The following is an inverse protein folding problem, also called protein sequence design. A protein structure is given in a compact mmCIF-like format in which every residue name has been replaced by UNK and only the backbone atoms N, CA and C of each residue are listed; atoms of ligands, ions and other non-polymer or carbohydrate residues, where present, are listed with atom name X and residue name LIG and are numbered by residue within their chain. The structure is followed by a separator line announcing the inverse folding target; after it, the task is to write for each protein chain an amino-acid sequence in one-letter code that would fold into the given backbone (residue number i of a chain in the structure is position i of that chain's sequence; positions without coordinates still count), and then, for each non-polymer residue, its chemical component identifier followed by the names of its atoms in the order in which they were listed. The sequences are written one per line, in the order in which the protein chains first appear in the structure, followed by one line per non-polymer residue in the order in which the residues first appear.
data_IF_185126895540
#
_entry.id   IF_185126895540
#
_cell.length_a   1.000
_cell.length_b   1.000
_cell.length_c   1.000
_cell.angle_alpha   90.00
_cell.angle_beta   90.00
_cell.angle_gamma   90.00
#
_symmetry.space_group_name_H-M   'P 1'
#
loop_
_entity.id
_entity.type
_entity.pdbx_description
1 polymer ?
#
# COMPACT_ATOMS: atom_id res chain seq x y z
N UNK A 1 -3.43 -0.53 16.86
CA UNK A 1 -3.45 -0.87 15.41
C UNK A 1 -2.78 0.55 14.31
N UNK A 2 -1.74 0.26 13.85
CA UNK A 2 -1.24 1.84 12.92
C UNK A 2 -2.27 1.63 11.77
N UNK A 3 -2.81 2.73 11.43
CA UNK A 3 -3.65 3.38 10.21
C UNK A 3 -2.98 2.37 8.71
N UNK A 4 -3.72 2.06 8.27
CA UNK A 4 -3.19 1.82 6.59
C UNK A 4 -3.83 2.85 5.92
N UNK A 5 -2.88 2.17 4.02
CA UNK A 5 -3.13 3.70 3.31
C UNK A 5 -4.83 4.17 2.70
N UNK A 6 -5.77 3.27 3.20
CA UNK A 6 -6.56 3.55 3.45
C UNK A 6 -7.45 4.51 4.00
N UNK A 7 -7.43 4.10 5.20
CA UNK A 7 -7.69 4.67 6.33
C UNK A 7 -7.18 6.11 6.84
N UNK A 8 -5.75 6.15 6.20
CA UNK A 8 -5.14 7.76 6.47
C UNK A 8 -5.37 8.16 4.74
N UNK A 9 -5.62 8.08 4.18
CA UNK A 9 -5.95 8.79 2.90
C UNK A 9 -7.58 9.05 2.33
N UNK A 10 -8.43 7.81 2.93
CA UNK A 10 -10.21 8.03 3.16
C UNK A 10 -10.23 7.47 1.52
N UNK A 11 -9.90 6.80 0.97
CA UNK A 11 -10.02 6.34 -0.33
C UNK A 11 -10.83 6.29 -0.93
N UNK A 12 -11.50 5.08 0.39
CA UNK A 12 -12.77 4.08 -0.39
C UNK A 12 -12.97 3.17 -0.66
N UNK A 13 -11.46 2.67 -1.26
CA UNK A 13 -11.59 1.50 -1.90
C UNK A 13 -10.97 0.06 -1.29
N UNK A 14 -11.17 0.13 0.02
CA UNK A 14 -10.85 -0.80 1.14
C UNK A 14 -12.71 -1.72 0.65
N UNK A 15 -12.08 -3.39 0.84
CA UNK A 15 -13.32 -4.19 0.79
C UNK A 15 -14.72 -3.25 1.16
N UNK A 16 -15.84 -3.32 0.83
CA UNK A 16 -16.81 -2.60 1.29
C UNK A 16 -16.80 -1.21 1.11
N UNK A 17 -16.03 -0.54 0.79
CA UNK A 17 -15.64 1.59 0.61
C UNK A 17 -16.84 1.46 -0.57
N UNK A 18 -16.89 2.53 -0.50
CA UNK A 18 -17.78 3.64 -1.07
C UNK A 18 -17.41 4.01 -2.80
N UNK A 19 -16.26 3.39 -3.31
CA UNK A 19 -15.69 3.87 -4.10
C UNK A 19 -15.49 2.47 -5.13
N UNK A 20 -15.32 1.42 -4.23
CA UNK A 20 -15.54 0.16 -4.67
C UNK A 20 -15.81 -0.27 -6.03
N UNK A 21 -17.89 0.15 -5.88
CA UNK A 21 -18.07 -0.09 -7.58
C UNK A 21 -17.91 0.33 -8.79
N UNK A 22 -17.23 1.94 -8.47
CA UNK A 22 -16.46 2.56 -9.87
C UNK A 22 -15.23 2.72 -10.23
N UNK A 23 -14.33 2.31 -8.77
CA UNK A 23 -12.65 2.11 -9.14
C UNK A 23 -12.33 0.29 -8.63
N UNK A 24 -13.40 -0.26 -8.13
CA UNK A 24 -12.73 -1.53 -7.89
C UNK A 24 -11.73 -1.02 -6.05
N UNK A 25 -11.80 -2.28 -5.76
CA UNK A 25 -11.07 -2.90 -4.79
C UNK A 25 -9.72 -2.85 -4.42
N UNK A 26 -9.21 -1.62 -3.75
CA UNK A 26 -7.65 -1.47 -3.83
C UNK A 26 -6.95 -2.89 -3.58
N UNK A 27 -5.22 -3.41 -4.56
CA UNK A 27 -4.59 -4.35 -4.39
C UNK A 27 -4.08 -3.87 -2.63
N UNK A 28 -3.63 -2.86 -2.31
CA UNK A 28 -3.18 -2.89 -1.13
C UNK A 28 -3.69 -3.42 0.18
N UNK A 29 -5.43 -3.43 -0.36
CA UNK A 29 -6.22 -3.85 0.92
C UNK A 29 -6.96 -5.13 0.98
N UNK A 30 -6.21 -6.02 -0.69
CA UNK A 30 -6.36 -7.69 -0.36
C UNK A 30 -5.27 -8.00 -0.31
N UNK A 31 -4.18 -7.41 -0.54
CA UNK A 31 -3.14 -8.51 -0.87
C UNK A 31 -2.28 -8.76 0.34
N UNK A 32 -2.95 -10.17 0.79
CA UNK A 32 -3.00 -11.05 1.85
C UNK A 32 -1.59 -11.31 2.63
N UNK A 33 -0.71 -11.61 1.26
CA UNK A 33 0.87 -12.13 1.29
C UNK A 33 1.51 -10.98 2.08
N UNK A 34 1.26 -9.90 1.96
CA UNK A 34 1.79 -8.65 2.80
C UNK A 34 1.48 -8.42 4.24
N UNK A 35 0.21 -9.29 4.50
CA UNK A 35 -0.35 -8.95 5.82
C UNK A 35 0.93 -8.90 7.15
N UNK A 36 0.53 -8.56 7.87
CA UNK A 36 1.63 -7.69 9.27
C UNK A 36 3.15 -6.86 8.59
N UNK A 37 3.40 -7.02 7.91
CA UNK A 37 4.39 -5.97 7.10
C UNK A 37 4.02 -4.71 7.57
N UNK A 38 5.10 -4.45 8.17
CA UNK A 38 5.29 -3.22 9.27
C UNK A 38 3.57 -2.80 10.00
N UNK A 39 3.46 -3.45 10.80
CA UNK A 39 2.31 -3.83 11.39
C UNK A 39 0.84 -3.43 11.13
N UNK A 40 0.96 -3.41 9.36
CA UNK A 40 -0.44 -2.86 9.17
C UNK A 40 -1.16 -4.37 8.74
N UNK A 41 -2.64 -4.20 8.33
CA UNK A 41 -3.12 -5.18 7.63
C UNK A 41 -2.74 -5.26 5.87
N UNK A 42 -2.89 -6.68 4.99
CA UNK A 42 -2.60 -7.09 4.12
C UNK A 42 -1.00 -5.98 3.21
N UNK A 43 -1.68 -5.17 2.22
CA UNK A 43 -0.34 -4.22 1.86
C UNK A 43 -0.74 -2.76 2.23
N UNK A 44 -1.64 -2.52 3.36
CA UNK A 44 -1.73 -1.19 3.91
C UNK A 44 -0.89 -0.19 4.81
N UNK A 45 0.12 -0.74 5.07
CA UNK A 45 1.78 -0.36 5.22
C UNK A 45 2.73 -0.27 4.52
N UNK A 46 2.52 -0.93 3.36
CA UNK A 46 3.88 -1.15 2.24
C UNK A 46 2.99 -0.87 1.08
N UNK A 47 1.99 0.16 1.10
CA UNK A 47 1.24 0.43 -0.46
C UNK A 47 2.36 0.55 -1.38
N UNK A 48 3.21 1.44 -1.40
CA UNK A 48 4.50 1.21 -2.67
C UNK A 48 5.04 0.85 -3.31
N UNK A 49 4.86 -0.61 -2.33
CA UNK A 49 5.41 -1.74 -2.97
C UNK A 49 5.00 -2.49 -4.21
N UNK A 50 3.34 -2.39 -3.75
CA UNK A 50 2.43 -3.09 -4.64
C UNK A 50 2.18 -2.34 -5.96
N UNK A 51 1.94 -3.23 -7.32
CA UNK A 51 1.19 -2.85 -8.32
C UNK A 51 -0.34 -2.22 -8.53
N UNK A 52 -0.38 -1.21 -9.02
CA UNK A 52 -2.05 -1.26 -9.61
C UNK A 52 -2.97 -0.76 -8.33
N UNK A 53 -2.24 0.45 -7.40
CA UNK A 53 -2.67 0.39 -6.47
C UNK A 53 -3.04 2.35 -7.14
N UNK A 54 -4.42 2.97 -6.96
CA UNK A 54 -4.20 3.99 -7.21
C UNK A 54 -3.99 5.11 -5.96
N UNK A 55 -3.04 6.17 -6.61
CA UNK A 55 -2.83 7.17 -5.84
C UNK A 55 -3.23 8.43 -6.81
N UNK A 56 -3.72 9.00 -5.87
CA UNK A 56 -3.87 10.52 -6.72
C UNK A 56 -4.96 10.54 -7.89
N UNK A 57 -5.87 9.70 -7.86
CA UNK A 57 -6.44 8.97 -8.70
C UNK A 57 -6.92 8.51 -9.95
N UNK A 58 -5.00 8.02 -9.93
CA UNK A 58 -4.39 7.44 -11.46
C UNK A 58 -4.53 6.10 -11.11
N UNK A 59 -4.49 4.99 -11.80
CA UNK A 59 -3.86 3.56 -11.99
C UNK A 59 -2.17 3.80 -11.97
N UNK A 60 -1.36 3.51 -10.65
CA UNK A 60 -0.23 3.60 -10.66
C UNK A 60 0.32 2.42 -11.48
N UNK A 61 1.00 2.85 -12.58
CA UNK A 61 1.76 2.03 -13.78
C UNK A 61 3.04 0.94 -13.03
N UNK A 62 4.33 1.23 -13.62
CA UNK A 62 4.77 0.00 -12.92
C UNK A 62 5.83 0.87 -11.99
N UNK A 63 6.65 -0.55 -10.81
CA UNK A 63 7.20 -0.21 -9.60
C UNK A 63 7.93 1.31 -9.71
N UNK A 64 8.79 1.02 -10.56
CA UNK A 64 9.33 2.32 -10.47
C UNK A 64 8.86 3.60 -10.56
N UNK A 65 7.97 3.27 -11.64
CA UNK A 65 7.07 5.13 -11.74
C UNK A 65 6.42 5.38 -10.37
N UNK A 66 5.90 4.14 -9.62
CA UNK A 66 5.03 4.36 -8.46
C UNK A 66 6.45 4.73 -7.39
N UNK A 67 7.01 3.89 -7.20
CA UNK A 67 8.72 4.93 -6.27
C UNK A 67 8.53 5.73 -6.19
N UNK A 68 8.97 7.04 -7.77
CA UNK A 68 8.64 7.73 -7.41
C UNK A 68 8.08 9.44 -6.91
N UNK A 69 6.98 8.51 -7.40
CA UNK A 69 5.45 9.00 -6.30
C UNK A 69 4.76 9.17 -5.17
N UNK A 70 5.50 7.76 -4.23
CA UNK A 70 5.09 7.58 -3.40
C UNK A 70 6.77 8.23 -2.43
N UNK A 71 7.42 8.49 -3.15
CA UNK A 71 8.70 9.06 -1.89
C UNK A 71 8.30 10.47 -1.33
N UNK A 72 6.89 11.17 -1.67
CA UNK A 72 6.58 12.36 -1.90
C UNK A 72 5.24 12.05 -0.99
N UNK A 73 4.86 11.01 -1.25
CA UNK A 73 3.23 10.60 -0.01
C UNK A 73 3.04 10.72 1.01
N UNK A 74 2.90 11.60 1.91
CA UNK A 74 2.37 12.05 3.54
C UNK A 74 2.40 10.37 4.43
N UNK A 75 1.91 9.48 3.23
CA UNK A 75 1.61 8.40 4.16
C UNK A 75 2.69 7.66 4.27
N UNK A 76 3.72 7.53 3.15
CA UNK A 76 4.95 6.86 3.18
C UNK A 76 5.81 7.55 4.40
N UNK A 77 5.96 9.05 3.96
CA UNK A 77 6.56 9.51 5.15
C UNK A 77 6.23 9.12 6.78
N UNK A 78 4.73 8.88 6.96
CA UNK A 78 4.68 8.94 8.49
C UNK A 78 4.92 7.47 8.68
N UNK A 79 4.65 6.37 7.93
CA UNK A 79 5.09 5.39 7.93
C UNK A 79 6.89 5.03 8.18
N UNK A 80 8.04 5.79 7.15
CA UNK A 80 8.77 5.76 7.32
C UNK A 80 9.26 6.29 8.63
N UNK A 81 8.32 6.98 9.48
CA UNK A 81 8.58 7.90 10.85
C UNK A 81 8.30 6.92 11.80
N UNK A 82 7.47 6.45 11.71
CA UNK A 82 6.75 5.62 12.97
C UNK A 82 7.58 3.89 13.10
N UNK A 83 8.14 3.26 11.91
CA UNK A 83 8.42 1.94 11.73
C UNK A 83 10.48 2.39 11.95
N UNK A 84 10.53 1.45 12.93
CA UNK A 84 12.18 1.37 13.24
C UNK A 84 12.33 0.48 12.26
N UNK A 85 12.06 -0.59 11.68
CA UNK A 85 12.70 -1.39 10.75
C UNK A 85 11.95 -2.09 9.63
N UNK A 86 12.05 -0.12 8.65
CA UNK A 86 11.42 -0.41 7.71
C UNK A 86 12.55 -1.03 6.52
N UNK A 87 11.72 -2.37 5.87
CA UNK A 87 11.63 -2.59 5.03
C UNK A 87 11.46 -1.85 3.46
N UNK A 88 12.20 -1.90 2.60
CA UNK A 88 12.56 -1.80 1.37
C UNK A 88 11.41 -2.21 0.32
N UNK A 89 10.49 -1.24 -1.03
CA UNK A 89 10.08 -1.91 -1.89
C UNK A 89 10.16 -3.11 -2.32
N UNK A 90 11.72 -3.64 -2.68
CA UNK A 90 12.91 -4.66 -2.77
C UNK A 90 12.19 -5.88 -2.39
N UNK A 91 12.60 -5.20 -0.31
CA UNK A 91 12.12 -6.94 0.49
C UNK A 91 10.78 -6.81 0.99
N UNK A 92 10.15 -5.97 0.81
CA UNK A 92 8.65 -6.29 0.82
C UNK A 92 7.97 -7.21 -0.62
N UNK A 93 8.90 -7.02 -1.91
CA UNK A 93 8.09 -8.03 -2.78
C UNK A 93 9.63 -9.38 -2.47
N UNK A 94 10.00 -9.33 -2.29
CA UNK A 94 11.02 -10.57 -1.86
C UNK A 94 10.46 -11.33 -1.63
N UNK A 95 9.82 -10.70 -0.01
CA UNK A 95 8.49 -11.75 1.14
C UNK A 95 7.76 -11.60 0.65
N UNK A 96 6.72 -11.13 0.03
CA UNK A 96 5.36 -11.40 -1.05
C UNK A 96 5.45 -12.52 -1.94
N UNK A 97 6.52 -12.45 -2.98
CA UNK A 97 7.19 -13.61 -3.20
C UNK A 97 7.72 -15.00 -2.83
N UNK A 98 8.31 -14.99 -1.67
CA UNK A 98 8.79 -16.27 -0.73
C UNK A 98 7.16 -16.70 -0.40
N UNK A 99 6.18 -16.25 -0.28
CA UNK A 99 5.08 -16.85 0.37
C UNK A 99 3.94 -17.41 -1.05
N UNK A 100 4.41 -17.92 -2.01
CA UNK A 100 4.18 -18.39 -2.89
C UNK A 100 3.98 -19.95 -2.76
#
# INVERSE_FOLDING_TARGET
MEKNCWEFKKCGREPGGKNVSELGVCPAAIEIRADGIHHGKNGGRCCWSLVGTFCEGKVQGTFAQKFKDCINCDFYELVTQEEKNMLTGIEVNKKIKKNI
#
